data_IF_886192320287
#
_entry.id   IF_886192320287
#
_cell.length_a   1.000
_cell.length_b   1.000
_cell.length_c   1.000
_cell.angle_alpha   90.00
_cell.angle_beta   90.00
_cell.angle_gamma   90.00
#
_symmetry.space_group_name_H-M   'P 1'
#
loop_
_entity.id
_entity.type
_entity.pdbx_description
1 polymer ?
#
# COMPACT_ATOMS: atom_id res chain seq x y z
N UNK A 1 14.20 9.63 -18.88
CA UNK A 1 13.29 8.52 -18.22
C UNK A 1 14.26 8.16 -16.33
N UNK A 2 15.02 8.22 -16.38
CA UNK A 2 15.83 8.33 -14.41
C UNK A 2 14.78 9.19 -13.71
N UNK A 3 14.65 10.53 -14.21
CA UNK A 3 14.31 11.47 -13.50
C UNK A 3 12.55 11.31 -13.33
N UNK A 4 12.06 10.70 -14.46
CA UNK A 4 10.66 10.66 -14.26
C UNK A 4 10.47 9.53 -13.09
N UNK A 5 11.08 8.04 -13.30
CA UNK A 5 11.09 7.30 -12.48
C UNK A 5 11.18 7.42 -10.86
N UNK A 6 12.33 8.60 -10.81
CA UNK A 6 12.26 8.92 -8.62
C UNK A 6 11.13 9.85 -8.66
N UNK A 7 10.94 10.86 -9.43
CA UNK A 7 9.20 11.79 -9.49
C UNK A 7 8.27 10.74 -9.06
N UNK A 8 7.82 9.58 -9.62
CA UNK A 8 7.28 8.77 -9.65
C UNK A 8 7.01 8.36 -7.98
N UNK A 9 8.44 7.85 -7.72
CA UNK A 9 8.86 7.35 -6.40
C UNK A 9 8.40 8.70 -5.13
N UNK A 10 8.85 9.55 -5.40
CA UNK A 10 8.63 10.97 -4.59
C UNK A 10 7.16 11.01 -4.36
N UNK A 11 6.08 10.76 -5.66
CA UNK A 11 5.46 11.02 -5.51
C UNK A 11 4.55 10.19 -4.75
N UNK A 12 4.48 8.96 -4.81
CA UNK A 12 4.09 7.48 -3.76
C UNK A 12 4.30 7.89 -2.93
N UNK A 13 6.25 7.99 -2.21
CA UNK A 13 6.23 8.73 -1.18
C UNK A 13 5.13 9.89 -0.07
N UNK A 14 5.01 11.20 -0.86
CA UNK A 14 4.58 11.85 -0.80
C UNK A 14 3.06 11.80 0.01
N UNK A 15 2.19 10.67 -1.04
CA UNK A 15 0.82 10.33 -1.01
C UNK A 15 1.42 9.24 0.52
N UNK A 16 2.10 8.22 1.31
CA UNK A 16 2.15 8.05 2.05
C UNK A 16 2.59 8.62 3.08
N UNK A 17 3.46 9.58 3.27
CA UNK A 17 3.46 11.31 3.83
C UNK A 17 2.09 11.49 4.51
N UNK A 18 1.36 11.77 3.41
CA UNK A 18 -0.10 12.57 3.36
C UNK A 18 -0.82 11.81 3.90
N UNK A 19 -0.78 10.23 4.12
CA UNK A 19 -1.68 9.44 5.16
C UNK A 19 -1.07 9.66 6.29
N UNK A 20 0.03 9.04 6.60
CA UNK A 20 0.71 9.18 7.97
C UNK A 20 0.28 10.52 8.50
N UNK A 21 0.05 11.92 8.02
CA UNK A 21 0.13 13.07 8.50
C UNK A 21 -1.35 13.28 9.27
N UNK A 22 -2.33 12.30 8.54
CA UNK A 22 -3.74 12.40 8.45
C UNK A 22 -3.93 11.59 10.33
N UNK A 23 -3.09 10.34 10.43
CA UNK A 23 -3.26 9.44 11.15
C UNK A 23 -2.23 10.86 12.76
N UNK A 24 -0.88 10.70 12.20
CA UNK A 24 -0.30 11.58 13.25
C UNK A 24 -0.73 13.04 13.47
N UNK A 25 -1.01 13.18 12.96
CA UNK A 25 -1.16 15.35 12.58
C UNK A 25 -2.60 15.11 13.32
N UNK A 26 -3.85 14.88 12.72
CA UNK A 26 -5.00 15.05 12.91
C UNK A 26 -5.68 14.57 13.77
N UNK A 27 -5.62 12.84 13.78
CA UNK A 27 -6.26 11.83 14.48
C UNK A 27 -5.37 12.01 15.72
N UNK A 28 -3.72 12.47 16.16
CA UNK A 28 -3.42 12.78 17.09
C UNK A 28 -2.41 11.27 17.97
N UNK A 29 -3.17 10.77 16.97
CA UNK A 29 -2.66 8.93 17.53
C UNK A 29 -0.81 8.83 16.42
N UNK A 30 0.00 8.45 17.61
CA UNK A 30 1.28 7.74 17.44
C UNK A 30 0.82 6.17 16.68
N UNK A 31 0.93 6.06 15.69
CA UNK A 31 0.66 4.74 15.09
C UNK A 31 1.78 4.25 13.95
N UNK A 32 2.44 3.45 14.43
CA UNK A 32 3.89 3.24 13.75
C UNK A 32 3.88 2.42 13.02
N UNK A 33 2.12 1.80 12.32
CA UNK A 33 2.14 0.36 11.88
C UNK A 33 1.82 0.73 10.24
N UNK A 34 2.25 1.59 9.26
CA UNK A 34 1.89 2.53 8.25
C UNK A 34 2.39 1.67 7.00
N UNK A 35 3.39 0.93 7.37
CA UNK A 35 4.27 0.04 6.09
C UNK A 35 3.35 -1.33 5.71
N UNK A 36 2.60 -1.98 6.66
CA UNK A 36 1.98 -2.47 6.58
C UNK A 36 0.64 -2.82 5.63
N UNK A 37 -0.01 -1.33 5.81
CA UNK A 37 -0.88 -1.43 5.22
C UNK A 37 -0.91 -0.70 3.89
N UNK A 38 0.59 -0.17 3.49
CA UNK A 38 0.79 0.24 2.27
C UNK A 38 1.53 -1.04 1.49
N UNK A 39 2.14 -2.51 2.09
CA UNK A 39 2.05 -3.44 1.78
C UNK A 39 1.07 -4.48 1.14
N UNK A 40 -0.07 -4.14 2.30
CA UNK A 40 -1.04 -4.97 1.77
C UNK A 40 -1.92 -4.23 0.33
N UNK A 41 -1.77 -2.74 0.42
CA UNK A 41 -2.75 -2.67 -0.81
C UNK A 41 -1.78 -3.01 -2.31
N UNK A 42 -0.53 -2.95 -1.56
CA UNK A 42 0.63 -3.63 -3.14
C UNK A 42 0.71 -4.67 -3.27
N UNK A 43 0.92 -5.25 -2.33
CA UNK A 43 0.43 -6.85 -2.48
C UNK A 43 -0.78 -7.25 -3.14
N UNK A 44 -2.27 -6.96 -2.76
CA UNK A 44 -3.22 -7.06 -3.38
C UNK A 44 -3.42 -6.71 -4.82
N UNK A 45 -3.10 -5.59 -5.04
CA UNK A 45 -3.27 -4.96 -6.67
C UNK A 45 -2.62 -5.75 -7.33
N UNK A 46 -1.01 -6.22 -7.15
CA UNK A 46 0.27 -6.89 -7.79
C UNK A 46 -0.44 -8.55 -7.70
N UNK A 47 -1.05 -9.13 -6.80
CA UNK A 47 -1.99 -10.46 -7.01
C UNK A 47 -3.18 -10.36 -8.22
N UNK A 48 -4.01 -9.62 -8.35
CA UNK A 48 -4.99 -9.26 -9.11
C UNK A 48 -4.24 -8.85 -10.23
N UNK A 49 -3.68 -8.51 -10.55
CA UNK A 49 -2.93 -8.09 -12.22
C UNK A 49 -2.05 -8.85 -12.56
N UNK A 50 -1.18 -9.64 -11.76
CA UNK A 50 -0.08 -11.02 -11.97
C UNK A 50 -1.17 -12.34 -12.35
N UNK A 51 -1.81 -12.78 -11.10
CA UNK A 51 -2.27 -13.56 -11.51
C UNK A 51 -3.82 -14.04 -11.91
N UNK A 52 -4.62 -12.92 -11.58
CA UNK A 52 -6.16 -13.02 -12.38
C UNK A 52 -6.31 -11.81 -13.40
N UNK A 53 -5.28 -11.38 -13.99
CA UNK A 53 -4.85 -10.91 -15.23
C UNK A 53 -6.06 -9.82 -15.02
N UNK A 54 -6.73 -9.52 -14.24
CA UNK A 54 -7.77 -8.23 -13.89
C UNK A 54 -7.27 -6.88 -14.45
N UNK A 55 -7.86 -5.90 -15.33
CA UNK A 55 -7.65 -4.30 -15.23
C UNK A 55 -7.27 -3.68 -14.33
N UNK A 56 -6.24 -3.00 -14.83
CA UNK A 56 -5.29 -2.11 -13.64
C UNK A 56 -6.82 -1.15 -12.69
N UNK A 57 -7.33 -0.47 -13.91
CA UNK A 57 -8.45 0.54 -13.71
C UNK A 57 -9.27 -0.20 -12.64
N UNK A 58 -9.45 -1.47 -12.60
CA UNK A 58 -10.80 -2.17 -11.89
C UNK A 58 -9.89 -2.82 -10.61
N UNK A 59 -8.67 -3.04 -10.56
CA UNK A 59 -7.64 -3.85 -9.56
C UNK A 59 -7.37 -2.28 -8.96
N UNK A 60 -7.93 -1.17 -9.14
CA UNK A 60 -7.50 0.00 -8.71
C UNK A 60 -8.28 0.49 -7.32
N UNK A 61 -9.53 0.47 -7.26
CA UNK A 61 -10.54 0.91 -6.32
C UNK A 61 -10.91 -0.74 -5.71
N UNK A 62 -10.52 -2.01 -6.19
CA UNK A 62 -10.18 -3.04 -5.53
C UNK A 62 -9.85 -3.14 -4.31
N UNK A 63 -8.11 -2.86 -4.73
CA UNK A 63 -7.47 -2.88 -3.83
C UNK A 63 -7.46 -2.36 -2.25
N UNK A 64 -7.88 -0.70 -3.38
CA UNK A 64 -8.38 0.32 -2.34
C UNK A 64 -9.86 -0.21 -1.43
N UNK A 65 -10.38 -1.23 -1.38
CA UNK A 65 -11.47 -1.79 -0.68
C UNK A 65 -11.20 -2.86 0.22
N UNK A 66 -10.03 -3.48 -0.52
CA UNK A 66 -9.62 -4.88 0.27
C UNK A 66 -9.18 -4.35 1.85
N UNK A 67 -7.45 -2.92 1.15
CA UNK A 67 -6.46 -2.53 1.84
C UNK A 67 -7.36 -1.55 3.35
N UNK A 68 -8.83 -1.11 2.91
CA UNK A 68 -9.56 -0.26 3.74
C UNK A 68 -10.22 -0.84 4.20
N UNK A 69 -10.86 -2.39 4.34
CA UNK A 69 -11.96 -3.52 5.02
C UNK A 69 -10.98 -4.14 6.01
N UNK A 70 -9.31 -4.33 5.51
CA UNK A 70 -8.21 -5.08 6.70
C UNK A 70 -7.84 -3.96 7.40
N UNK A 71 -7.65 -2.53 7.44
CA UNK A 71 -7.27 -1.61 7.66
C UNK A 71 -8.67 -1.26 9.24
N UNK A 72 -10.09 -1.56 8.64
CA UNK A 72 -10.74 -1.13 9.13
C UNK A 72 -10.80 -1.70 10.41
N UNK A 73 -10.79 -3.42 9.82
CA UNK A 73 -10.92 -4.62 11.33
C UNK A 73 -9.78 -4.47 12.09
N UNK A 74 -8.65 -4.28 11.55
CA UNK A 74 -7.07 -3.83 12.63
C UNK A 74 -7.50 -2.82 13.30
N UNK A 75 -7.85 -1.36 12.87
CA UNK A 75 -8.20 -0.10 13.39
C UNK A 75 -8.88 -0.81 14.89
N UNK A 76 -10.14 -0.99 14.18
CA UNK A 76 -11.05 -2.01 15.31
C UNK A 76 -10.74 -2.19 16.50
N UNK A 77 -9.86 -3.48 16.03
CA UNK A 77 -9.14 -3.88 17.26
C UNK A 77 -8.17 -2.94 17.90
N UNK A 78 -7.51 -2.43 17.40
CA UNK A 78 -6.75 -1.21 18.06
C UNK A 78 -7.35 -0.14 18.62
N UNK A 79 -8.63 0.16 18.86
CA UNK A 79 -9.35 1.39 19.52
C UNK A 79 -9.41 0.86 20.74
N UNK A 80 -9.72 -0.09 21.39
CA UNK A 80 -9.79 -0.67 22.78
C UNK A 80 -8.25 -0.18 23.01
N UNK A 81 -7.08 -0.21 22.67
CA UNK A 81 -5.71 0.39 23.90
C UNK A 81 -5.62 1.84 23.37
N UNK A 82 -5.29 2.30 25.08
CA UNK A 82 -5.07 3.78 24.89
C UNK A 82 -3.50 4.22 24.72
N UNK A 83 -3.24 4.94 24.36
CA UNK A 83 -1.97 5.82 24.77
C UNK A 83 -0.58 5.22 23.61
N UNK A 84 0.51 4.76 24.65
CA UNK A 84 1.44 4.23 24.53
C UNK A 84 1.50 3.01 23.99
N UNK A 85 0.22 2.19 24.57
CA UNK A 85 -0.09 0.59 23.79
C UNK A 85 -0.99 0.68 22.37
N UNK A 86 -1.64 1.82 22.26
CA UNK A 86 -1.65 1.71 20.47
C UNK A 86 -0.30 1.59 19.74
N UNK A 87 0.66 2.59 20.05
CA UNK A 87 1.95 2.39 19.35
C UNK A 87 2.47 1.28 19.14
N UNK A 88 2.57 0.65 20.31
CA UNK A 88 3.39 -0.75 20.82
C UNK A 88 2.72 -1.83 19.49
N UNK A 89 1.27 -1.74 19.76
CA UNK A 89 0.81 -2.85 18.96
C UNK A 89 0.48 -2.86 17.40
N UNK A 90 0.52 -1.39 17.09
CA UNK A 90 0.97 -0.98 15.67
C UNK A 90 1.93 -1.65 14.83
N UNK A 91 2.86 -1.25 16.11
CA UNK A 91 4.44 -1.72 15.62
C UNK A 91 4.40 -3.36 15.92
N UNK A 92 3.85 -4.32 16.29
CA UNK A 92 3.83 -5.73 16.52
C UNK A 92 2.97 -6.00 15.28
N UNK A 93 1.68 -5.26 14.83
CA UNK A 93 0.80 -5.44 13.88
C UNK A 93 1.92 -5.50 12.47
N UNK A 94 2.57 -4.56 12.56
CA UNK A 94 3.99 -4.41 11.39
C UNK A 94 4.75 -5.32 10.95
N UNK A 95 5.58 -5.82 12.33
CA UNK A 95 6.10 -6.53 11.93
C UNK A 95 5.61 -8.01 11.60
N UNK A 96 4.33 -8.39 11.79
CA UNK A 96 3.50 -9.46 11.95
C UNK A 96 3.38 -9.60 10.27
N UNK A 97 2.68 -8.28 9.64
CA UNK A 97 2.10 -8.33 8.51
C UNK A 97 3.76 -8.89 7.50
N UNK A 98 4.64 -7.76 7.60
CA UNK A 98 5.62 -8.03 7.26
C UNK A 98 6.67 -9.23 7.07
N UNK A 99 6.29 -9.70 8.01
CA UNK A 99 6.92 -11.55 8.45
C UNK A 99 6.12 -12.12 7.26
N UNK A 100 4.59 -11.89 7.27
CA UNK A 100 3.65 -12.66 6.54
C UNK A 100 4.33 -12.30 4.70
N UNK A 101 4.40 -11.43 4.66
CA UNK A 101 5.18 -11.41 3.17
C UNK A 101 6.23 -11.73 3.33
N UNK A 102 7.25 -11.23 3.81
CA UNK A 102 8.41 -12.08 3.42
C UNK A 102 9.08 -13.80 3.83
N UNK A 103 7.94 -14.29 4.52
CA UNK A 103 7.83 -16.00 4.58
C UNK A 103 6.67 -16.37 3.60
N UNK A 104 5.78 -15.65 2.88
CA UNK A 104 4.58 -16.32 2.20
C UNK A 104 5.15 -16.48 0.73
N UNK A 105 5.24 -18.01 0.34
CA UNK A 105 5.73 -18.05 -1.12
C UNK A 105 4.73 -17.57 -2.27
N UNK A 106 2.99 -16.98 -1.76
CA UNK A 106 2.54 -16.67 -2.48
C UNK A 106 2.17 -15.40 -2.68
N UNK A 107 3.19 -14.42 -2.08
CA UNK A 107 3.73 -12.74 -1.88
C UNK A 107 4.95 -12.95 -2.82
N UNK A 108 5.67 -14.11 -3.30
CA UNK A 108 7.00 -13.46 -3.70
C UNK A 108 8.32 -14.03 -3.07
N UNK A 109 7.94 -14.11 -1.52
CA UNK A 109 8.53 -13.67 -0.21
C UNK A 109 10.03 -13.09 -0.12
N UNK A 110 10.77 -13.38 -0.15
CA UNK A 110 11.99 -12.18 0.26
C UNK A 110 12.15 -11.22 -1.42
N UNK A 111 11.81 -12.07 -2.62
CA UNK A 111 12.04 -11.30 -3.85
C UNK A 111 10.66 -10.29 -4.02
N UNK A 112 9.98 -10.69 -3.12
CA UNK A 112 8.80 -9.98 -4.00
C UNK A 112 8.02 -10.55 -5.12
N UNK A 113 6.93 -9.27 -5.46
CA UNK A 113 6.21 -9.91 -6.98
C UNK A 113 6.77 -8.85 -8.34
N UNK A 114 7.07 -9.18 -9.20
CA UNK A 114 6.96 -8.45 -10.77
C UNK A 114 5.66 -8.13 -10.91
N UNK A 115 5.34 -7.02 -10.95
CA UNK A 115 3.73 -6.40 -11.84
C UNK A 115 3.64 -6.10 -13.25
N UNK A 116 3.43 -6.27 -13.83
CA UNK A 116 3.44 -5.79 -15.08
C UNK A 116 2.99 -4.08 -15.46
N UNK A 117 3.37 -3.66 -16.04
CA UNK A 117 3.22 -1.96 -16.30
C UNK A 117 1.92 -2.06 -16.75
N UNK A 118 0.96 -1.18 -16.02
CA UNK A 118 -0.39 -1.12 -16.52
C UNK A 118 -0.79 -0.64 -17.66
N UNK A 119 -1.70 -0.76 -18.66
CA UNK A 119 -2.13 -0.79 -19.64
C UNK A 119 -3.23 0.32 -19.86
N UNK A 120 -3.03 1.82 -20.47
CA UNK A 120 -4.46 2.46 -20.11
C UNK A 120 -4.96 2.01 -21.88
N UNK A 121 -6.05 2.04 -21.85
CA UNK A 121 -7.07 1.83 -22.92
C UNK A 121 -6.15 0.62 -24.16
N UNK A 122 -5.28 -0.29 -23.95
CA UNK A 122 -4.33 -0.55 -24.75
C UNK A 122 -3.54 -0.09 -25.05
N UNK A 123 -2.96 0.90 -24.52
CA UNK A 123 -1.68 1.59 -24.68
C UNK A 123 -0.92 1.23 -23.19
N UNK A 124 0.52 1.08 -23.60
CA UNK A 124 1.30 0.58 -22.00
C UNK A 124 1.87 2.53 -21.84
N UNK A 125 1.26 1.70 -20.60
CA UNK A 125 1.58 3.29 -20.01
C UNK A 125 3.00 3.25 -19.71
N UNK A 126 3.84 4.54 -20.71
CA UNK A 126 5.13 4.94 -20.04
C UNK A 126 5.35 5.95 -18.58
N UNK A 127 6.47 5.61 -18.35
CA UNK A 127 6.73 6.81 -16.66
C UNK A 127 6.05 7.97 -16.65
N UNK A 128 6.28 8.44 -17.71
CA UNK A 128 5.40 9.76 -17.65
C UNK A 128 3.77 10.07 -17.47
N UNK A 129 3.25 8.67 -17.83
CA UNK A 129 1.90 8.56 -17.99
C UNK A 129 1.32 8.15 -16.90
N UNK A 130 2.13 7.23 -15.99
CA UNK A 130 1.89 7.12 -14.44
C UNK A 130 2.37 7.98 -13.86
N UNK A 131 3.01 9.05 -13.91
CA UNK A 131 3.71 10.03 -13.26
C UNK A 131 2.19 11.09 -12.78
N UNK A 132 1.04 11.27 -14.16
CA UNK A 132 0.11 12.21 -14.28
C UNK A 132 -1.06 11.64 -13.31
N UNK A 133 -1.19 10.14 -13.70
CA UNK A 133 -2.02 9.66 -12.54
C UNK A 133 -1.86 9.37 -11.38
N UNK A 134 -0.44 9.97 -11.07
CA UNK A 134 -0.58 10.34 -9.56
C UNK A 134 -0.37 11.10 -8.74
N UNK A 135 -0.62 12.59 -10.08
CA UNK A 135 -0.80 13.72 -9.49
C UNK A 135 -2.33 14.21 -9.11
N UNK A 136 -3.02 13.34 -10.30
CA UNK A 136 -4.77 13.57 -10.34
C UNK A 136 -5.49 13.19 -9.42
#
# INVERSE_FOLDING_TARGET
MYLTVVAVNVCIFMLLALSLNIITGYAGQSAMGHAAFFGIGAYASAIMTSKMGVNFWLTLPISFIITGIIGALLGFVSIRMKDDFLAITTIGINFIIVAIFQYSPVFGASLGMAVEKPYLFNIRMNAPQYLVLLII
#
